data_IF_178674039159
#
_entry.id   IF_178674039159
#
_cell.length_a   1.000
_cell.length_b   1.000
_cell.length_c   1.000
_cell.angle_alpha   90.00
_cell.angle_beta   90.00
_cell.angle_gamma   90.00
#
_symmetry.space_group_name_H-M   'P 1'
#
loop_
_entity.id
_entity.type
_entity.pdbx_description
1 polymer ?
#
# COMPACT_ATOMS: atom_id res chain seq x y z
N UNK A 1 -6.72 8.69 5.78
CA UNK A 1 -5.81 7.39 6.39
C UNK A 1 -7.14 7.19 6.54
N UNK A 2 -8.09 7.10 7.74
CA UNK A 2 -8.94 6.05 8.25
C UNK A 2 -9.69 5.34 7.37
N UNK A 3 -10.05 5.84 6.70
CA UNK A 3 -11.34 5.24 5.61
C UNK A 3 -9.88 4.33 4.77
N UNK A 4 -8.91 4.95 4.28
CA UNK A 4 -8.25 4.16 3.68
C UNK A 4 -8.03 2.88 4.27
N UNK A 5 -7.37 2.95 5.82
CA UNK A 5 -7.15 1.74 6.37
C UNK A 5 -8.28 0.71 6.81
N UNK A 6 -9.53 1.30 6.47
CA UNK A 6 -10.27 0.47 6.30
C UNK A 6 -10.63 -0.54 5.10
N UNK A 7 -10.88 0.38 4.05
CA UNK A 7 -10.43 -0.35 2.59
C UNK A 7 -9.22 -1.23 2.36
N UNK A 8 -8.10 -1.10 2.89
CA UNK A 8 -7.11 -1.97 2.96
C UNK A 8 -7.12 -3.24 3.39
N UNK A 9 -7.84 -3.17 5.00
CA UNK A 9 -8.09 -4.45 5.71
C UNK A 9 -9.12 -5.20 5.22
N UNK A 10 -10.25 -4.73 4.26
CA UNK A 10 -11.11 -5.58 3.75
C UNK A 10 -10.21 -6.24 2.40
N UNK A 11 -9.59 -5.51 1.41
CA UNK A 11 -8.56 -5.85 0.27
C UNK A 11 -7.61 -7.15 0.51
N UNK A 12 -6.83 -6.49 2.14
CA UNK A 12 -5.78 -7.82 2.16
C UNK A 12 -6.91 -9.30 2.93
N UNK A 13 -8.10 -8.87 3.43
CA UNK A 13 -8.43 -10.37 3.64
C UNK A 13 -8.87 -11.10 2.50
N UNK A 14 -9.87 -10.21 1.49
CA UNK A 14 -10.64 -10.92 0.45
C UNK A 14 -9.75 -11.24 -0.67
N UNK A 15 -9.60 -10.13 -0.91
CA UNK A 15 -8.34 -9.87 -2.42
C UNK A 15 -6.86 -10.77 -2.38
N UNK A 16 -6.49 -10.43 -1.20
CA UNK A 16 -4.76 -10.79 -1.31
C UNK A 16 -5.01 -12.58 -0.18
N UNK A 17 -5.73 -12.65 0.44
CA UNK A 17 -5.45 -13.98 1.67
C UNK A 17 -6.49 -14.91 1.02
N UNK A 18 -7.49 -14.14 1.21
CA UNK A 18 -8.94 -15.47 0.90
C UNK A 18 -8.43 -16.15 -1.00
N UNK A 19 -7.74 -15.30 -1.77
CA UNK A 19 -7.77 -15.34 -3.01
C UNK A 19 -6.31 -16.15 -3.37
N UNK A 20 -5.01 -16.07 -2.98
CA UNK A 20 -4.21 -16.63 -2.05
C UNK A 20 -4.42 -18.13 -1.41
N UNK A 21 -5.60 -17.84 -0.50
CA UNK A 21 -6.00 -19.99 -0.38
C UNK A 21 -6.67 -20.34 -1.30
N UNK A 22 -7.50 -19.81 -2.12
CA UNK A 22 -8.36 -20.01 -3.25
C UNK A 22 -8.01 -20.52 -4.01
N UNK A 23 -6.44 -20.10 -4.60
CA UNK A 23 -5.34 -20.26 -5.64
C UNK A 23 -4.55 -21.52 -5.04
N UNK A 24 -3.98 -21.71 -3.91
CA UNK A 24 -2.81 -22.50 -3.31
C UNK A 24 -3.65 -23.66 -2.82
N UNK A 25 -5.10 -24.07 -2.63
CA UNK A 25 -6.01 -25.17 -1.62
C UNK A 25 -5.27 -25.40 -0.68
N UNK A 26 -4.22 -24.71 -0.43
CA UNK A 26 -3.54 -25.10 1.09
C UNK A 26 -2.97 -23.85 1.99
N UNK A 27 -3.47 -23.82 3.01
CA UNK A 27 -3.04 -22.93 4.45
C UNK A 27 -1.67 -22.95 4.29
N UNK A 28 -0.99 -23.60 4.45
CA UNK A 28 0.54 -23.64 4.42
C UNK A 28 1.24 -22.42 3.49
N UNK A 29 1.42 -22.46 2.45
CA UNK A 29 2.01 -21.53 1.52
C UNK A 29 1.28 -20.37 1.56
N UNK A 30 0.08 -20.16 2.52
CA UNK A 30 -0.35 -18.54 2.71
C UNK A 30 -0.05 -17.86 3.92
N UNK A 31 -0.10 -18.80 5.07
CA UNK A 31 0.60 -18.95 6.27
C UNK A 31 2.06 -18.58 6.28
N UNK A 32 2.73 -19.30 5.24
CA UNK A 32 4.37 -19.06 5.16
C UNK A 32 4.19 -17.48 4.39
N UNK A 33 4.01 -17.27 3.58
CA UNK A 33 3.68 -16.17 2.78
C UNK A 33 3.52 -14.60 3.89
N UNK A 34 2.34 -14.86 4.49
CA UNK A 34 1.84 -13.76 5.28
C UNK A 34 2.82 -13.45 6.71
N UNK A 35 3.25 -14.50 7.26
CA UNK A 35 4.33 -14.04 8.19
C UNK A 35 5.68 -13.80 7.72
N UNK A 36 5.95 -14.23 6.76
CA UNK A 36 7.22 -13.99 5.94
C UNK A 36 7.31 -12.43 5.42
N UNK A 37 6.31 -12.26 4.69
CA UNK A 37 5.94 -10.70 4.45
C UNK A 37 6.34 -9.77 5.69
N UNK A 38 5.36 -10.05 6.96
CA UNK A 38 4.89 -8.77 7.77
C UNK A 38 6.49 -8.97 8.64
N UNK A 39 7.18 -10.23 8.52
CA UNK A 39 8.44 -10.17 9.39
C UNK A 39 9.65 -9.19 8.56
N UNK A 40 9.23 -9.59 6.87
CA UNK A 40 10.27 -9.00 6.01
C UNK A 40 10.06 -7.28 6.21
N UNK A 41 8.84 -6.64 6.29
CA UNK A 41 8.60 -5.19 6.44
C UNK A 41 8.76 -4.78 7.89
N UNK A 42 8.68 -5.94 8.82
CA UNK A 42 9.22 -5.04 10.51
C UNK A 42 10.67 -5.01 10.44
N UNK A 43 11.41 -6.02 9.76
CA UNK A 43 12.84 -6.37 9.90
C UNK A 43 13.63 -5.44 8.56
N UNK A 44 13.08 -4.72 7.50
CA UNK A 44 13.45 -3.58 6.59
C UNK A 44 13.04 -2.34 7.37
N UNK A 45 12.21 -2.28 8.08
CA UNK A 45 11.74 -1.28 8.75
C UNK A 45 12.51 -0.58 9.87
N UNK A 46 13.08 -1.99 10.47
CA UNK A 46 13.77 -2.13 11.78
C UNK A 46 15.81 -1.36 11.40
N UNK A 47 16.07 -2.19 10.22
CA UNK A 47 16.97 -1.61 9.79
C UNK A 47 17.09 -0.12 9.35
N UNK A 48 15.83 0.16 8.58
CA UNK A 48 16.35 1.18 8.11
C UNK A 48 16.30 2.56 9.57
N UNK A 49 15.78 2.10 9.84
CA UNK A 49 15.61 2.94 11.49
C UNK A 49 16.87 2.67 12.20
N UNK A 50 17.84 1.81 12.21
CA UNK A 50 19.17 2.44 12.40
C UNK A 50 20.45 2.85 11.67
N UNK A 51 20.16 2.87 10.40
CA UNK A 51 20.94 3.16 9.63
C UNK A 51 20.69 5.15 9.52
N UNK A 52 19.40 5.30 9.92
CA UNK A 52 19.31 6.76 10.27
C UNK A 52 19.83 7.51 11.20
N UNK A 53 20.80 8.78 10.88
CA UNK A 53 21.81 9.12 12.03
C UNK A 53 21.11 10.17 12.60
N UNK A 54 20.10 10.83 12.23
CA UNK A 54 19.23 11.75 12.59
C UNK A 54 17.90 11.33 12.93
N UNK A 55 17.76 12.04 14.33
CA UNK A 55 16.51 11.06 14.99
C UNK A 55 14.98 12.01 14.86
N UNK A 56 14.51 11.53 13.63
CA UNK A 56 13.58 11.81 13.20
C UNK A 56 12.85 10.94 12.77
N UNK A 57 12.78 9.98 13.18
CA UNK A 57 12.43 8.66 12.26
C UNK A 57 10.51 8.32 12.74
N UNK A 58 10.17 9.08 13.68
CA UNK A 58 8.96 9.15 14.11
C UNK A 58 8.17 10.30 12.84
N UNK A 59 8.97 11.11 12.32
CA UNK A 59 8.24 12.11 11.36
C UNK A 59 8.70 11.23 9.61
N UNK A 60 9.52 10.30 9.60
CA UNK A 60 9.18 9.28 8.42
C UNK A 60 8.14 8.34 8.48
N UNK A 61 7.48 7.99 9.65
CA UNK A 61 6.45 7.02 9.73
C UNK A 61 5.20 8.01 9.48
N UNK A 62 5.52 9.14 9.94
CA UNK A 62 4.41 10.15 9.20
C UNK A 62 4.42 10.75 7.89
N UNK A 63 5.02 9.93 6.87
CA UNK A 63 5.58 10.37 5.52
C UNK A 63 4.62 9.38 4.55
N UNK A 64 3.57 8.71 5.26
CA UNK A 64 2.43 7.99 4.79
C UNK A 64 1.49 8.89 4.75
N UNK A 65 1.28 10.24 5.35
CA UNK A 65 0.16 11.02 5.25
C UNK A 65 0.34 12.45 5.95
N UNK A 66 0.44 13.24 5.09
CA UNK A 66 -0.12 14.89 4.97
C UNK A 66 0.83 15.49 6.27
N UNK A 67 1.87 16.18 6.36
CA UNK A 67 1.95 17.57 6.97
C UNK A 67 1.24 18.64 5.92
N UNK A 68 0.05 18.55 6.50
CA UNK A 68 -0.85 19.87 6.70
C UNK A 68 -0.59 20.70 7.68
N UNK A 69 0.45 22.02 7.58
CA UNK A 69 0.72 22.14 8.77
C UNK A 69 2.14 22.89 9.08
N UNK A 70 2.75 22.91 8.63
CA UNK A 70 4.39 23.85 9.07
C UNK A 70 5.23 22.96 9.88
N UNK A 71 6.12 22.02 9.00
CA UNK A 71 6.64 21.26 10.23
C UNK A 71 8.20 20.48 9.20
N UNK A 72 8.90 21.55 8.26
CA UNK A 72 10.43 21.06 7.79
C UNK A 72 10.87 19.88 7.70
N UNK A 73 11.72 19.99 6.45
CA UNK A 73 12.58 19.00 6.07
C UNK A 73 12.50 17.32 5.78
N UNK A 74 11.23 16.98 4.82
CA UNK A 74 10.72 15.83 4.12
C UNK A 74 10.36 16.21 2.69
N UNK A 75 11.45 15.93 1.71
CA UNK A 75 11.56 16.44 0.50
C UNK A 75 10.82 15.40 -0.66
N UNK A 76 9.33 16.25 -0.82
CA UNK A 76 8.54 15.60 -1.59
C UNK A 76 9.02 14.33 -2.78
N UNK A 77 10.03 14.71 -3.05
CA UNK A 77 11.06 13.93 -3.87
C UNK A 77 10.94 12.40 -3.40
N UNK A 78 11.27 12.39 -1.58
CA UNK A 78 11.69 11.27 -1.13
C UNK A 78 10.34 10.49 -0.78
N UNK A 79 8.90 11.29 -0.54
CA UNK A 79 7.58 10.61 -0.49
C UNK A 79 7.74 10.29 -1.90
N UNK A 80 7.10 10.53 -3.10
CA UNK A 80 7.14 10.13 -4.83
C UNK A 80 8.11 8.28 -4.56
N UNK A 81 9.55 8.74 -4.06
CA UNK A 81 10.29 7.53 -4.11
C UNK A 81 10.16 6.60 -3.68
N UNK A 82 9.49 6.86 -2.07
CA UNK A 82 8.69 5.63 -1.41
C UNK A 82 7.39 4.89 -1.78
N UNK A 83 6.67 5.93 -2.27
CA UNK A 83 5.32 5.74 -3.16
C UNK A 83 5.61 4.64 -4.20
N UNK A 84 6.56 5.40 -5.05
CA UNK A 84 6.61 4.24 -6.13
C UNK A 84 7.34 3.06 -5.82
N UNK A 85 7.74 2.70 -4.54
CA UNK A 85 8.41 1.30 -4.62
C UNK A 85 7.42 0.72 -3.77
N UNK A 86 6.35 0.98 -2.65
CA UNK A 86 5.16 0.60 -2.30
C UNK A 86 4.34 0.45 -3.54
N UNK A 87 3.64 0.87 -4.70
CA UNK A 87 3.55 0.80 -5.50
C UNK A 87 3.81 -0.58 -6.09
N UNK A 88 5.09 -1.00 -6.15
CA UNK A 88 5.12 -1.91 -7.22
C UNK A 88 4.77 -3.59 -6.74
N UNK A 89 4.86 -3.85 -5.67
CA UNK A 89 4.12 -5.46 -4.78
C UNK A 89 2.34 -4.55 -4.94
N UNK A 90 1.86 -3.55 -4.82
CA UNK A 90 0.78 -3.74 -4.63
C UNK A 90 0.11 -3.80 -6.37
N UNK A 91 0.77 -3.22 -7.87
CA UNK A 91 0.47 -3.16 -8.90
C UNK A 91 0.53 -4.24 -9.28
N UNK A 92 1.57 -5.19 -8.65
CA UNK A 92 2.01 -6.43 -8.98
C UNK A 92 0.58 -7.37 -8.96
N UNK A 93 0.02 -7.43 -7.27
CA UNK A 93 -0.65 -8.12 -6.44
C UNK A 93 -1.93 -7.56 -7.62
N UNK A 94 -2.64 -6.42 -8.23
CA UNK A 94 -3.43 -6.54 -9.09
C UNK A 94 -3.29 -6.87 -10.72
N UNK A 95 -1.89 -7.28 -10.84
CA UNK A 95 -2.15 -7.88 -12.30
C UNK A 95 -2.42 -9.84 -12.18
N UNK A 96 -1.30 -9.91 -10.72
CA UNK A 96 -1.86 -11.26 -10.87
C UNK A 96 -3.42 -11.24 -10.41
N UNK A 97 -3.81 -10.57 -9.45
CA UNK A 97 -5.21 -10.36 -9.45
C UNK A 97 -6.17 -10.82 -10.68
N UNK A 98 -6.12 -10.00 -11.49
CA UNK A 98 -6.69 -9.95 -12.93
C UNK A 98 -6.37 -11.02 -13.21
N UNK A 99 -5.22 -11.83 -13.51
CA UNK A 99 -5.20 -12.99 -14.36
C UNK A 99 -5.48 -14.32 -13.87
N UNK A 100 -5.96 -14.15 -12.55
CA UNK A 100 -6.82 -15.65 -12.16
C UNK A 100 -8.18 -15.27 -12.35
N UNK A 101 -8.69 -14.11 -11.45
CA UNK A 101 -9.99 -13.70 -11.75
C UNK A 101 -10.89 -13.23 -12.99
N UNK A 102 -10.37 -13.42 -13.92
CA UNK A 102 -10.41 -12.92 -15.17
C UNK A 102 -10.87 -11.43 -15.66
N UNK A 103 -11.14 -10.84 -14.60
CA UNK A 103 -11.48 -9.27 -14.27
C UNK A 103 -10.89 -8.33 -13.00
N UNK A 104 -10.88 -7.20 -13.51
CA UNK A 104 -10.24 -6.22 -12.30
C UNK A 104 -10.85 -6.62 -10.99
N UNK A 105 -10.17 -6.80 -10.05
CA UNK A 105 -10.39 -6.72 -8.14
C UNK A 105 -11.01 -5.30 -8.30
N UNK A 106 -11.86 -4.68 -8.19
CA UNK A 106 -12.21 -3.58 -7.42
C UNK A 106 -12.14 -3.09 -6.11
N UNK A 107 -11.90 -4.31 -5.15
CA UNK A 107 -12.09 -3.79 -4.11
C UNK A 107 -10.19 -3.58 -3.65
N UNK A 108 -9.43 -4.38 -4.72
CA UNK A 108 -8.22 -4.36 -4.60
C UNK A 108 -7.92 -2.96 -5.04
N UNK A 109 -8.58 -2.35 -6.32
CA UNK A 109 -8.09 -1.18 -7.39
C UNK A 109 -8.40 0.12 -6.31
N UNK A 110 -9.63 -0.04 -5.62
CA UNK A 110 -10.15 1.28 -4.64
C UNK A 110 -9.69 1.28 -3.85
N UNK A 111 -8.93 -0.16 -2.76
CA UNK A 111 -8.07 0.08 -2.09
C UNK A 111 -6.30 0.93 -2.16
N UNK A 112 -5.71 0.82 -3.27
CA UNK A 112 -4.77 1.40 -3.98
C UNK A 112 -4.84 2.46 -3.94
N UNK A 113 -6.10 3.05 -4.80
CA UNK A 113 -6.27 4.16 -5.13
C UNK A 113 -6.53 4.99 -4.47
N UNK A 114 -7.70 4.34 -3.33
CA UNK A 114 -7.56 5.71 -1.77
C UNK A 114 -6.60 5.47 -0.80
N UNK A 115 -5.27 4.69 -1.04
CA UNK A 115 -4.39 4.86 -0.44
C UNK A 115 -2.99 5.83 -0.84
N UNK A 116 -2.70 5.61 -2.19
CA UNK A 116 -2.03 6.26 -3.14
C UNK A 116 -2.44 7.43 -3.40
N UNK A 117 -3.92 8.20 -3.48
CA UNK A 117 -4.47 9.71 -3.49
C UNK A 117 -3.97 10.59 -2.92
N UNK A 118 -4.42 10.31 -0.90
CA UNK A 118 -3.53 11.09 0.31
C UNK A 118 -2.11 11.68 -0.48
N UNK A 119 -1.21 10.40 -0.92
CA UNK A 119 0.18 10.63 -0.71
C UNK A 119 0.52 11.44 -2.15
N UNK A 120 -0.36 11.18 -2.94
CA UNK A 120 -0.33 11.79 -4.42
C UNK A 120 -0.29 13.56 -3.85
N UNK A 121 -1.28 13.80 -3.32
CA UNK A 121 -1.52 15.01 -3.24
C UNK A 121 -0.05 15.71 -1.81
N UNK A 122 0.40 14.60 -0.90
CA UNK A 122 0.79 15.34 -0.20
C UNK A 122 2.25 15.57 -0.65
N UNK A 123 2.45 14.13 -1.47
CA UNK A 123 3.75 14.64 -2.20
C UNK A 123 4.50 15.80 -3.55
N UNK A 124 2.99 16.16 -4.18
CA UNK A 124 2.84 17.01 -4.86
C UNK A 124 3.37 18.65 -4.06
N UNK A 125 2.12 19.00 -3.12
CA UNK A 125 2.46 19.73 -2.62
C UNK A 125 3.74 20.18 -2.16
N UNK A 126 4.38 19.39 -1.18
CA UNK A 126 6.02 19.35 -1.17
C UNK A 126 6.75 19.76 -1.68
N UNK A 127 6.83 19.14 -3.08
CA UNK A 127 7.60 19.28 -4.53
C UNK A 127 7.45 20.04 -4.47
N UNK A 128 6.29 21.11 -4.96
CA UNK A 128 5.78 22.71 -4.94
C UNK A 128 6.55 23.49 -4.27
N UNK A 129 5.86 23.37 -2.67
CA UNK A 129 6.42 24.45 -1.78
C UNK A 129 8.32 24.25 -1.55
N UNK A 130 9.04 23.51 -2.09
CA UNK A 130 10.62 23.45 -2.36
C UNK A 130 10.71 24.03 -3.65
N UNK A 131 10.12 24.53 -4.60
CA UNK A 131 10.03 25.28 -5.76
C UNK A 131 10.33 24.13 -6.91
N UNK A 132 10.08 22.79 -6.83
CA UNK A 132 9.84 21.84 -8.06
C UNK A 132 8.86 22.98 -9.30
N UNK A 133 9.31 23.00 -10.34
CA UNK A 133 7.95 23.29 -11.52
C UNK A 133 6.80 22.36 -11.56
N UNK A 134 6.05 22.41 -11.99
CA UNK A 134 4.41 21.72 -11.90
C UNK A 134 4.95 20.53 -13.09
N UNK A 135 5.43 20.95 -14.51
CA UNK A 135 5.91 20.14 -15.27
C UNK A 135 6.81 18.67 -15.12
N UNK A 136 7.79 19.53 -13.95
CA UNK A 136 8.45 17.99 -13.34
C UNK A 136 7.75 17.24 -12.04
N UNK A 137 6.92 17.83 -11.67
CA UNK A 137 6.14 16.93 -10.77
C UNK A 137 5.11 16.42 -11.31
N UNK A 138 4.90 16.52 -12.63
CA UNK A 138 3.61 15.75 -13.73
C UNK A 138 4.59 14.77 -14.23
N UNK A 139 5.67 14.83 -14.72
CA UNK A 139 6.30 13.99 -15.50
C UNK A 139 6.98 12.96 -14.73
N UNK A 140 6.84 13.00 -12.93
CA UNK A 140 7.87 12.19 -12.20
C UNK A 140 6.47 11.50 -11.97
N UNK A 141 5.17 11.83 -11.47
CA UNK A 141 4.02 11.08 -11.83
C UNK A 141 3.25 10.18 -12.75
N UNK A 142 4.21 10.58 -14.44
CA UNK A 142 3.56 9.92 -15.33
C UNK A 142 4.66 8.60 -15.31
N UNK A 143 5.86 8.99 -14.58
CA UNK A 143 7.05 7.84 -14.53
C UNK A 143 5.77 6.85 -13.57
N UNK A 144 5.96 7.28 -12.27
CA UNK A 144 5.38 6.67 -11.37
C UNK A 144 4.38 5.58 -12.03
N UNK A 145 3.29 6.04 -12.57
CA UNK A 145 2.07 5.42 -13.35
C UNK A 145 3.00 4.29 -14.31
N UNK A 146 3.49 4.82 -15.24
CA UNK A 146 3.98 3.93 -15.93
C UNK A 146 5.19 2.78 -15.15
N UNK A 147 5.82 3.04 -14.06
CA UNK A 147 6.10 1.62 -13.46
C UNK A 147 5.09 0.82 -12.82
N UNK A 148 3.71 1.44 -12.48
CA UNK A 148 2.73 0.92 -12.08
C UNK A 148 2.13 -0.24 -12.69
N UNK A 149 2.26 0.15 -14.62
CA UNK A 149 1.59 0.01 -14.83
C UNK A 149 2.43 -1.56 -15.35
N UNK A 150 3.84 -1.13 -15.91
CA UNK A 150 4.75 -2.35 -16.14
C UNK A 150 4.80 -3.28 -14.87
N UNK A 151 4.24 -2.75 -13.53
CA UNK A 151 4.35 -3.78 -12.43
C UNK A 151 3.10 -4.57 -12.09
N UNK A 152 2.39 -4.46 -12.55
CA UNK A 152 0.76 -5.08 -13.31
C UNK A 152 0.73 -5.79 -14.58
N UNK A 153 1.82 -5.52 -15.32
CA UNK A 153 2.10 -6.05 -16.86
C UNK A 153 2.76 -7.29 -16.20
N UNK A 154 3.65 -7.02 -15.96
CA UNK A 154 4.98 -8.09 -14.65
C UNK A 154 3.82 -9.46 -14.07
N UNK A 155 2.90 -8.98 -13.31
CA UNK A 155 2.66 -9.54 -12.14
C UNK A 155 1.20 -10.33 -13.29
N UNK A 156 0.48 -9.89 -13.94
CA UNK A 156 -0.21 -10.56 -15.11
C UNK A 156 0.44 -11.71 -15.40
N UNK A 157 1.86 -11.38 -16.25
CA UNK A 157 2.28 -12.33 -17.43
C UNK A 157 3.04 -13.41 -16.66
N UNK A 158 3.74 -13.11 -15.47
CA UNK A 158 4.30 -14.19 -14.23
C UNK A 158 3.30 -15.12 -13.99
N UNK A 159 1.93 -14.40 -13.55
CA UNK A 159 1.50 -15.33 -13.17
C UNK A 159 0.66 -16.45 -13.37
N UNK A 160 0.69 -16.75 -15.02
CA UNK A 160 0.08 -17.61 -15.99
C UNK A 160 1.38 -18.68 -16.26
N UNK A 161 2.61 -18.55 -16.24
CA UNK A 161 3.63 -19.34 -15.65
C UNK A 161 4.22 -19.66 -14.38
N UNK A 162 3.42 -19.40 -13.02
CA UNK A 162 4.19 -19.70 -11.78
C UNK A 162 3.35 -20.53 -11.04
N UNK A 163 4.06 -21.43 -10.66
CA UNK A 163 2.79 -22.30 -9.94
C UNK A 163 1.89 -21.70 -8.90
N UNK A 164 0.72 -22.19 -8.40
CA UNK A 164 -0.17 -21.47 -7.79
C UNK A 164 0.34 -21.24 -6.40
N UNK A 165 0.85 -22.82 -5.50
CA UNK A 165 1.76 -22.19 -4.18
C UNK A 165 2.21 -20.49 -4.11
N UNK A 166 3.28 -20.66 -5.14
CA UNK A 166 4.36 -19.92 -5.30
C UNK A 166 3.78 -18.39 -5.47
N UNK A 167 2.38 -18.00 -6.08
CA UNK A 167 1.78 -17.03 -6.22
C UNK A 167 0.76 -16.63 -4.99
N UNK A 168 0.56 -17.97 -4.10
CA UNK A 168 -0.35 -17.72 -3.12
C UNK A 168 0.50 -17.08 -2.18
N UNK A 169 2.38 -17.55 -1.72
CA UNK A 169 3.16 -17.17 -0.75
C UNK A 169 3.59 -15.80 -1.33
N UNK A 170 3.52 -15.32 -2.27
CA UNK A 170 3.50 -14.07 -3.03
C UNK A 170 2.64 -13.04 -2.75
N UNK A 171 1.05 -13.20 -3.00
CA UNK A 171 0.14 -12.67 -2.46
C UNK A 171 0.02 -12.54 -0.74
N UNK A 172 0.05 -13.56 -0.37
CA UNK A 172 -0.29 -13.17 1.34
C UNK A 172 1.03 -12.55 1.91
N UNK A 173 2.58 -12.78 1.16
CA UNK A 173 3.68 -11.72 1.48
C UNK A 173 3.14 -10.41 1.47
N UNK A 174 2.35 -9.64 0.20
CA UNK A 174 2.21 -8.69 0.58
C UNK A 174 1.08 -8.08 1.00
N UNK A 175 0.13 -9.38 1.71
CA UNK A 175 -0.83 -9.04 2.44
C UNK A 175 -0.29 -8.55 3.73
N UNK A 176 0.56 -9.84 4.20
CA UNK A 176 1.29 -9.57 5.87
C UNK A 176 2.34 -8.28 5.73
N UNK A 177 2.78 -8.16 4.64
CA UNK A 177 3.43 -6.40 5.18
C UNK A 177 2.81 -5.68 4.95
N UNK A 178 1.58 -5.19 4.18
CA UNK A 178 0.24 -4.57 4.43
C UNK A 178 -0.24 -4.15 6.08
N UNK A 179 -0.31 -5.27 6.48
CA UNK A 179 -0.98 -5.61 7.72
C UNK A 179 -0.35 -5.31 8.35
N UNK A 180 1.30 -5.27 8.81
CA UNK A 180 2.45 -4.58 9.80
C UNK A 180 2.31 -3.09 9.43
N UNK A 181 2.78 -2.76 8.20
CA UNK A 181 2.58 -1.39 8.00
C UNK A 181 1.22 -0.89 8.25
N UNK A 182 -0.17 -1.47 8.40
CA UNK A 182 -1.03 -0.64 8.75
C UNK A 182 -1.15 -0.14 10.32
N UNK A 183 -0.76 -1.00 11.00
CA UNK A 183 -0.51 -1.25 12.58
C UNK A 183 0.13 -0.49 12.80
N UNK A 184 1.55 0.18 12.12
CA UNK A 184 2.88 0.33 12.80
C UNK A 184 2.43 2.01 11.91
N UNK A 185 2.13 2.18 10.98
CA UNK A 185 2.11 4.08 10.66
C UNK A 185 0.73 3.98 10.66
N UNK A 186 -0.43 3.68 9.29
CA UNK A 186 -0.96 4.34 8.82
C UNK A 186 -2.77 4.96 10.01
N UNK A 187 -2.74 3.58 10.99
CA UNK A 187 -4.16 3.70 11.89
C UNK A 187 -3.42 4.42 12.82
N UNK A 188 -2.23 4.32 13.45
CA UNK A 188 -1.79 5.27 14.81
C UNK A 188 -1.79 6.78 13.99
N UNK A 189 -1.69 6.81 12.69
CA UNK A 189 -1.54 8.18 12.20
C UNK A 189 -2.85 8.64 11.82
N UNK A 190 -3.83 7.70 11.54
CA UNK A 190 -4.93 7.90 11.35
C UNK A 190 -5.68 8.87 13.00
N UNK A 191 -5.33 8.03 14.02
CA UNK A 191 -5.63 8.64 15.28
C UNK A 191 -4.88 9.64 15.97
N UNK A 192 -3.73 9.78 15.23
CA UNK A 192 -2.73 11.73 15.74
C UNK A 192 -3.55 12.13 15.30
N UNK A 193 -4.42 12.29 13.76
CA UNK A 193 -4.72 13.41 13.12
C UNK A 193 -6.07 13.72 13.74
N UNK A 194 -6.72 12.80 13.30
CA UNK A 194 -8.33 12.60 13.10
C UNK A 194 -8.75 12.46 14.72
N UNK A 195 -8.21 12.40 15.72
CA UNK A 195 -9.17 11.88 17.21
C UNK A 195 -9.61 10.43 16.88
N UNK A 196 -9.90 10.42 18.43
CA UNK A 196 -10.37 8.69 18.57
C UNK A 196 -11.67 8.88 18.32
N UNK A 197 -12.58 9.73 17.80
CA UNK A 197 -13.86 9.55 18.16
C UNK A 197 -14.60 9.56 16.78
N UNK A 198 -13.47 9.64 15.56
CA UNK A 198 -14.43 9.54 14.32
C UNK A 198 -12.84 8.81 13.62
N UNK A 199 -12.08 8.31 13.79
CA UNK A 199 -11.12 7.39 13.47
C UNK A 199 -11.21 5.75 13.03
N UNK A 200 -12.34 5.43 14.12
CA UNK A 200 -12.99 4.16 14.11
C UNK A 200 -14.19 4.24 13.59
N UNK A 201 -15.17 5.15 13.11
CA UNK A 201 -15.84 5.12 12.15
C UNK A 201 -15.62 5.16 10.77
N UNK A 202 -14.44 5.84 10.18
CA UNK A 202 -13.84 5.90 9.23
C UNK A 202 -13.41 4.36 8.60
N UNK A 203 -12.59 4.12 9.71
CA UNK A 203 -12.10 2.66 9.12
C UNK A 203 -13.63 1.37 9.03
N UNK A 204 -14.68 1.71 10.10
CA UNK A 204 -15.62 0.97 9.41
C UNK A 204 -16.07 1.64 8.39
N UNK A 205 -16.02 2.40 7.82
CA UNK A 205 -16.98 3.24 6.40
C UNK A 205 -16.74 2.49 5.46
N UNK A 206 -14.86 2.45 5.40
CA UNK A 206 -13.93 2.10 4.55
C UNK A 206 -14.03 0.76 3.94
N UNK A 207 -14.16 0.25 5.22
CA UNK A 207 -14.20 -1.42 5.33
C UNK A 207 -16.00 -2.06 4.40
N UNK A 208 -16.55 -1.09 5.31
CA UNK A 208 -17.63 -1.30 4.71
C UNK A 208 -18.37 -1.27 3.17
N UNK A 209 -17.63 -0.21 2.56
CA UNK A 209 -17.40 0.50 1.53
C UNK A 209 -17.04 -0.68 0.17
N UNK A 210 -15.70 -1.02 1.25
CA UNK A 210 -14.91 -2.35 0.01
C UNK A 210 -15.58 -3.23 -0.15
N UNK A 211 -15.87 -4.24 1.05
CA UNK A 211 -17.35 -5.00 1.32
C UNK A 211 -17.95 -5.14 0.20
N UNK A 212 -18.56 -3.80 0.18
CA UNK A 212 -19.85 -3.64 -0.68
C UNK A 212 -19.69 -3.70 -2.22
N UNK A 213 -18.54 -3.08 -2.78
CA UNK A 213 -17.38 -3.62 -3.45
C UNK A 213 -17.38 -4.30 -4.18
N UNK A 214 -16.63 -4.98 -3.39
CA UNK A 214 -16.36 -6.85 -3.27
C UNK A 214 -17.42 -7.81 -3.50
N UNK A 215 -18.86 -7.47 -3.15
CA UNK A 215 -19.92 -8.53 -3.29
C UNK A 215 -21.03 -7.84 -4.17
N UNK A 216 -21.03 -6.93 -5.05
CA UNK A 216 -21.47 -6.16 -6.34
C UNK A 216 -21.28 -6.75 -7.52
#
# INVERSE_FOLDING_TARGET
MAFGSGVLVASLAYSLIEEAFKMSQSILPVIIGFVSGGLAFTIANYYLSRRSPQGNIRHRKKSHGTEAGGGKDVSGTAILVGSVMDNIPENMALGISLAIGGSVDLVLLAAIFISNFPEGLSSSEGMESHGKSKKLILLLWTGAICIGTISSAIGFTVSSYTEPNVLAIALSFAAGAILVMLGESMIPEAYEQGGASIVGLGIMVGFSLAFILGNV
#
